data_IF_082991109211
#
_entry.id   IF_082991109211
#
_cell.length_a   1.000
_cell.length_b   1.000
_cell.length_c   1.000
_cell.angle_alpha   90.00
_cell.angle_beta   90.00
_cell.angle_gamma   90.00
#
_symmetry.space_group_name_H-M   'P 1'
#
loop_
_entity.id
_entity.type
_entity.pdbx_description
1 polymer ?
#
# COMPACT_ATOMS: atom_id res chain seq x y z
N UNK A 1 46.37 31.42 -74.53
CA UNK A 1 47.25 30.78 -73.12
C UNK A 1 47.91 30.01 -72.79
N UNK A 2 49.57 30.17 -72.61
CA UNK A 2 50.19 29.19 -72.07
C UNK A 2 50.24 29.48 -71.04
N UNK A 3 49.62 27.86 -70.38
CA UNK A 3 50.20 27.05 -68.40
C UNK A 3 51.38 26.94 -68.32
N UNK A 4 51.96 27.24 -67.58
CA UNK A 4 53.49 27.38 -67.19
C UNK A 4 53.51 25.93 -66.84
N UNK A 5 54.68 25.42 -67.05
CA UNK A 5 55.16 23.60 -66.95
C UNK A 5 54.98 23.69 -65.33
N UNK A 6 55.74 24.82 -64.35
CA UNK A 6 55.60 24.76 -63.49
C UNK A 6 54.38 24.52 -62.69
N UNK A 7 53.20 25.44 -62.92
CA UNK A 7 51.94 25.40 -62.80
C UNK A 7 50.88 24.19 -63.27
N UNK A 8 51.60 23.52 -64.19
CA UNK A 8 50.94 21.94 -64.24
C UNK A 8 51.85 20.67 -63.17
N UNK A 9 53.25 20.79 -62.97
CA UNK A 9 53.47 20.18 -62.22
C UNK A 9 53.00 20.41 -60.45
N UNK A 10 52.70 21.86 -60.40
CA UNK A 10 52.33 21.98 -58.98
C UNK A 10 50.59 21.78 -58.88
N UNK A 11 50.03 21.50 -59.83
CA UNK A 11 48.78 20.60 -59.84
C UNK A 11 48.38 19.72 -59.65
N UNK A 12 49.60 18.95 -60.40
CA UNK A 12 49.95 17.62 -59.89
C UNK A 12 50.20 16.97 -58.99
N UNK A 13 50.93 17.90 -58.29
CA UNK A 13 51.74 17.51 -56.54
C UNK A 13 50.37 17.62 -55.64
N UNK A 14 49.82 18.38 -56.13
CA UNK A 14 48.60 18.91 -55.27
C UNK A 14 47.57 17.86 -55.40
N UNK A 15 47.30 17.35 -56.48
CA UNK A 15 46.35 16.48 -56.44
C UNK A 15 46.72 14.76 -55.81
N UNK A 16 48.27 14.64 -56.10
CA UNK A 16 48.73 13.41 -55.17
C UNK A 16 48.41 13.68 -54.09
N UNK A 17 48.93 14.59 -53.33
CA UNK A 17 48.64 15.06 -51.58
C UNK A 17 47.25 15.14 -51.45
N UNK A 18 46.29 15.42 -52.38
CA UNK A 18 44.92 15.35 -51.95
C UNK A 18 44.45 13.76 -51.91
N UNK A 19 44.75 12.90 -52.64
CA UNK A 19 44.75 11.48 -53.11
C UNK A 19 45.13 10.81 -51.87
N UNK A 20 46.53 11.27 -51.31
CA UNK A 20 47.22 10.66 -50.30
C UNK A 20 46.24 10.54 -49.11
N UNK A 21 45.77 12.13 -49.06
CA UNK A 21 44.92 11.86 -47.68
C UNK A 21 43.97 11.65 -47.91
N UNK A 22 43.03 11.22 -48.74
CA UNK A 22 42.23 10.59 -49.36
C UNK A 22 42.09 8.93 -48.48
N UNK A 23 43.09 8.87 -48.59
CA UNK A 23 43.77 7.34 -49.07
C UNK A 23 43.59 7.36 -47.33
N UNK A 24 44.22 7.77 -46.90
CA UNK A 24 44.66 8.12 -45.37
C UNK A 24 43.51 8.01 -44.49
N UNK A 25 42.71 8.46 -44.60
CA UNK A 25 41.14 8.85 -44.12
C UNK A 25 40.51 7.84 -44.43
N UNK A 26 40.57 7.23 -45.33
CA UNK A 26 39.90 6.08 -45.57
C UNK A 26 40.44 4.90 -44.88
N UNK A 27 41.87 4.39 -44.91
CA UNK A 27 42.65 3.87 -43.98
C UNK A 27 42.14 4.15 -42.23
N UNK A 28 42.11 5.13 -41.70
CA UNK A 28 41.38 5.30 -40.45
C UNK A 28 39.92 4.45 -40.29
N UNK A 29 39.04 4.82 -41.39
CA UNK A 29 37.59 4.74 -41.14
C UNK A 29 37.27 3.38 -41.55
N UNK A 30 38.36 2.47 -42.22
CA UNK A 30 38.39 0.90 -41.72
C UNK A 30 39.17 0.42 -40.90
N UNK A 31 40.25 1.50 -39.97
CA UNK A 31 40.37 0.84 -38.66
C UNK A 31 39.74 0.78 -37.88
N UNK A 32 39.16 1.70 -37.88
CA UNK A 32 38.26 2.36 -36.76
C UNK A 32 37.20 1.63 -37.34
N UNK A 33 36.93 1.05 -37.88
CA UNK A 33 34.88 1.17 -38.47
C UNK A 33 33.87 2.27 -38.07
N UNK A 34 34.50 3.64 -38.13
CA UNK A 34 33.48 4.57 -38.12
C UNK A 34 33.95 5.73 -39.11
N UNK A 35 33.01 5.93 -39.70
CA UNK A 35 32.86 6.91 -40.91
C UNK A 35 33.24 8.00 -40.87
N UNK A 36 32.86 8.74 -39.48
CA UNK A 36 33.07 10.24 -38.99
C UNK A 36 33.97 9.67 -37.91
N UNK A 37 35.62 10.21 -37.82
CA UNK A 37 36.81 10.39 -37.21
C UNK A 37 36.71 11.29 -36.21
N UNK A 38 36.38 12.90 -36.82
CA UNK A 38 36.52 13.73 -36.31
C UNK A 38 35.12 15.03 -36.78
N UNK A 39 35.02 16.04 -35.40
CA UNK A 39 33.45 16.36 -35.94
C UNK A 39 33.34 17.41 -36.49
N UNK A 40 35.14 17.80 -37.54
CA UNK A 40 35.30 19.05 -38.87
C UNK A 40 34.87 17.96 -39.66
N UNK A 41 34.75 16.56 -40.10
CA UNK A 41 34.71 15.61 -41.41
C UNK A 41 33.12 15.79 -41.58
N UNK A 42 32.18 16.04 -40.77
CA UNK A 42 30.87 15.80 -41.09
C UNK A 42 30.04 16.87 -39.75
N UNK A 43 30.17 17.94 -39.59
CA UNK A 43 29.16 18.39 -38.33
C UNK A 43 27.95 18.43 -37.93
N UNK A 44 26.86 17.94 -38.97
CA UNK A 44 25.66 17.79 -38.68
C UNK A 44 25.60 16.27 -38.67
N UNK A 45 26.67 15.13 -39.19
CA UNK A 45 26.42 13.97 -38.75
C UNK A 45 27.30 13.43 -37.24
N UNK A 46 27.84 14.73 -36.94
CA UNK A 46 28.54 14.32 -35.52
C UNK A 46 27.50 14.78 -34.50
N UNK A 47 26.76 16.12 -34.48
CA UNK A 47 25.53 16.55 -33.49
C UNK A 47 24.39 15.24 -33.54
N UNK A 48 24.11 15.13 -34.63
CA UNK A 48 23.05 13.67 -35.14
C UNK A 48 24.20 12.11 -34.27
N UNK A 49 24.94 11.85 -34.56
CA UNK A 49 25.84 10.96 -33.53
C UNK A 49 25.72 10.86 -32.10
N UNK A 50 25.96 12.26 -31.29
CA UNK A 50 25.81 13.05 -30.15
C UNK A 50 24.35 12.95 -29.53
N UNK A 51 23.52 13.12 -30.39
CA UNK A 51 22.23 13.09 -29.82
C UNK A 51 21.58 11.57 -29.90
N UNK A 52 22.10 10.96 -30.33
CA UNK A 52 21.66 9.44 -30.70
C UNK A 52 22.33 8.84 -29.83
N UNK A 53 23.62 8.67 -29.53
CA UNK A 53 24.65 8.44 -27.91
C UNK A 53 23.96 8.72 -26.23
N UNK A 54 23.70 9.84 -26.71
CA UNK A 54 22.50 10.18 -25.50
C UNK A 54 21.54 9.17 -25.18
N UNK A 55 20.57 9.46 -26.27
CA UNK A 55 19.46 8.38 -26.17
C UNK A 55 19.28 7.35 -25.73
N UNK A 56 20.55 6.24 -26.54
CA UNK A 56 21.09 5.26 -26.15
C UNK A 56 21.45 5.42 -25.13
N UNK A 57 22.01 5.84 -24.04
CA UNK A 57 22.89 6.18 -22.76
C UNK A 57 21.58 6.42 -21.74
N UNK A 58 20.49 7.10 -22.10
CA UNK A 58 19.30 7.27 -21.43
C UNK A 58 18.53 5.88 -21.38
N UNK A 59 18.30 5.27 -22.49
CA UNK A 59 17.68 3.62 -22.37
C UNK A 59 18.41 2.89 -21.91
N UNK A 60 19.60 2.39 -21.93
CA UNK A 60 20.19 2.16 -20.94
C UNK A 60 20.42 2.31 -19.49
N UNK A 61 20.22 3.53 -19.25
CA UNK A 61 19.86 4.18 -17.71
C UNK A 61 18.44 3.35 -17.57
N UNK A 62 17.25 3.24 -18.42
CA UNK A 62 15.95 3.13 -17.98
C UNK A 62 15.88 1.66 -17.97
N UNK A 63 16.32 0.64 -18.50
CA UNK A 63 16.61 -0.60 -18.30
C UNK A 63 17.50 -1.05 -17.34
N UNK A 64 18.56 -0.54 -16.77
CA UNK A 64 19.19 -0.47 -15.63
C UNK A 64 18.15 -0.48 -14.39
N UNK A 65 17.40 0.37 -14.46
CA UNK A 65 16.14 0.90 -13.66
C UNK A 65 15.40 -0.04 -13.53
N UNK A 66 14.44 -0.30 -14.37
CA UNK A 66 13.53 -1.07 -14.77
C UNK A 66 13.46 -2.65 -14.05
N UNK A 67 15.13 -3.02 -14.51
CA UNK A 67 15.45 -4.19 -13.43
C UNK A 67 15.76 -3.82 -12.40
N UNK A 68 16.00 -3.12 -11.45
CA UNK A 68 16.29 -2.51 -9.73
C UNK A 68 15.12 -2.61 -9.14
N UNK A 69 13.96 -2.18 -10.50
CA UNK A 69 12.44 -1.71 -9.57
C UNK A 69 11.64 -3.12 -9.64
N UNK A 70 11.65 -4.15 -10.67
CA UNK A 70 11.48 -5.48 -10.98
C UNK A 70 12.05 -6.24 -9.95
N UNK A 71 13.21 -6.07 -9.32
CA UNK A 71 13.83 -6.82 -8.27
C UNK A 71 12.99 -6.49 -7.12
N UNK A 72 12.94 -5.09 -6.57
CA UNK A 72 12.09 -4.65 -5.41
C UNK A 72 10.83 -4.71 -5.32
N UNK A 73 10.08 -4.95 -6.44
CA UNK A 73 8.44 -4.85 -6.33
C UNK A 73 8.42 -6.43 -6.38
N UNK A 74 9.41 -7.67 -6.74
CA UNK A 74 9.60 -8.54 -6.19
C UNK A 74 9.56 -9.45 -4.79
N UNK A 75 10.29 -8.45 -4.23
CA UNK A 75 11.04 -8.90 -2.86
C UNK A 75 9.63 -7.98 -2.16
N UNK A 76 8.50 -6.98 -2.41
CA UNK A 76 7.62 -6.30 -1.96
C UNK A 76 6.61 -7.23 -2.21
N UNK A 77 6.48 -8.00 -3.18
CA UNK A 77 5.14 -9.06 -3.40
C UNK A 77 5.43 -10.70 -2.60
N UNK A 78 6.94 -10.94 -2.23
CA UNK A 78 7.17 -11.87 -1.58
C UNK A 78 6.74 -11.89 -0.27
N UNK A 79 7.42 -10.65 0.59
CA UNK A 79 6.65 -10.25 2.09
C UNK A 79 4.68 -10.02 2.06
N UNK A 80 4.45 -9.50 1.19
CA UNK A 80 2.98 -9.27 1.15
C UNK A 80 2.61 -10.90 1.17
N UNK A 81 3.02 -12.02 0.37
CA UNK A 81 2.42 -13.09 0.40
C UNK A 81 2.45 -13.87 2.14
N UNK A 82 3.68 -13.47 2.57
CA UNK A 82 3.83 -13.72 3.68
C UNK A 82 3.29 -13.14 4.99
N UNK A 83 3.19 -12.20 4.99
CA UNK A 83 1.89 -11.43 5.58
C UNK A 83 0.28 -11.78 5.43
N UNK A 84 0.41 -11.88 4.55
CA UNK A 84 -1.22 -12.58 4.06
C UNK A 84 -1.42 -14.14 4.80
N UNK A 85 -0.31 -15.00 4.96
CA UNK A 85 -0.13 -16.18 5.85
C UNK A 85 -0.26 -15.81 6.62
N UNK A 86 0.27 -14.71 7.24
CA UNK A 86 0.09 -14.73 9.29
C UNK A 86 -1.17 -14.27 9.16
N UNK A 87 -1.74 -13.37 8.38
CA UNK A 87 -2.50 -13.01 8.96
C UNK A 87 -3.84 -14.36 8.59
N UNK A 88 -3.70 -14.97 7.58
CA UNK A 88 -4.84 -16.34 7.18
C UNK A 88 -4.73 -16.65 8.67
N UNK A 89 -3.16 -17.64 9.16
CA UNK A 89 -2.90 -18.01 10.78
C UNK A 89 -3.75 -17.39 11.70
N UNK A 90 -3.84 -15.90 12.12
CA UNK A 90 -4.33 -15.55 13.37
C UNK A 90 -5.67 -15.67 12.88
N UNK A 91 -6.11 -15.69 11.63
CA UNK A 91 -8.01 -15.26 11.64
C UNK A 91 -8.59 -17.05 11.68
N UNK A 92 -7.54 -17.80 11.34
CA UNK A 92 -7.94 -19.26 11.64
C UNK A 92 -8.42 -19.35 13.43
N UNK A 93 -6.82 -18.98 14.01
CA UNK A 93 -6.91 -19.02 14.90
C UNK A 93 -8.26 -18.52 16.23
N UNK A 94 -8.46 -17.28 15.48
CA UNK A 94 -10.18 -16.10 16.12
C UNK A 94 -10.79 -17.02 16.03
N UNK A 95 -10.84 -17.92 14.68
CA UNK A 95 -12.39 -18.69 14.62
C UNK A 95 -12.15 -19.54 15.51
N UNK A 96 -11.34 -20.43 15.59
CA UNK A 96 -10.86 -21.03 16.64
C UNK A 96 -11.49 -21.22 18.24
N UNK A 97 -10.65 -19.99 18.85
CA UNK A 97 -11.22 -19.49 19.85
C UNK A 97 -12.49 -18.92 19.99
N UNK A 98 -13.16 -18.20 18.77
CA UNK A 98 -14.85 -18.47 19.09
C UNK A 98 -15.96 -19.42 19.37
N UNK A 99 -15.30 -20.57 19.04
CA UNK A 99 -16.06 -21.82 19.62
C UNK A 99 -16.05 -22.19 20.66
N UNK A 100 -17.78 -22.03 21.24
CA UNK A 100 -18.34 -22.70 22.54
C UNK A 100 -17.76 -23.62 23.38
N UNK A 101 -16.70 -24.40 22.66
CA UNK A 101 -16.18 -25.76 22.97
C UNK A 101 -14.95 -25.35 23.56
N UNK A 102 -14.15 -24.14 23.23
CA UNK A 102 -12.87 -24.05 23.74
C UNK A 102 -12.65 -23.83 25.55
N UNK A 103 -12.03 -24.01 25.93
CA UNK A 103 -12.02 -23.84 27.33
C UNK A 103 -10.95 -22.44 27.57
N UNK A 104 -11.49 -22.04 28.74
CA UNK A 104 -10.36 -20.76 28.93
C UNK A 104 -9.05 -21.04 29.01
N UNK A 105 -8.41 -22.39 29.44
CA UNK A 105 -7.06 -22.44 28.93
C UNK A 105 -6.67 -22.53 27.82
N UNK A 106 -7.42 -23.20 26.70
CA UNK A 106 -7.06 -23.38 25.28
C UNK A 106 -6.94 -21.83 24.89
N UNK A 107 -8.27 -20.88 25.47
CA UNK A 107 -8.22 -19.35 24.80
C UNK A 107 -6.91 -18.99 24.96
N UNK A 108 -6.24 -19.19 26.43
CA UNK A 108 -5.16 -18.77 27.06
C UNK A 108 -3.71 -18.93 25.58
N UNK A 109 -3.74 -20.65 25.66
CA UNK A 109 -2.69 -20.87 24.70
C UNK A 109 -3.02 -20.26 22.82
N UNK A 110 -3.97 -20.11 22.61
CA UNK A 110 -4.05 -19.61 20.85
C UNK A 110 -4.02 -17.84 21.59
N UNK A 111 -4.67 -17.09 22.80
CA UNK A 111 -3.75 -16.04 22.62
C UNK A 111 -2.07 -15.56 22.68
N UNK A 112 -1.71 -16.65 23.00
CA UNK A 112 -0.41 -16.25 22.98
C UNK A 112 0.34 -17.02 21.73
N UNK A 113 -0.43 -17.60 20.67
CA UNK A 113 -0.04 -17.60 19.36
C UNK A 113 -0.22 -16.30 18.44
N UNK A 114 -1.24 -15.73 18.88
CA UNK A 114 -1.57 -14.21 18.21
C UNK A 114 -0.62 -13.75 18.88
N UNK A 115 -0.02 -13.30 19.97
CA UNK A 115 0.88 -12.40 19.75
C UNK A 115 2.41 -13.03 19.54
N UNK A 116 2.60 -14.18 19.36
CA UNK A 116 3.92 -14.44 18.73
C UNK A 116 3.23 -14.22 16.75
N UNK A 117 2.23 -14.51 16.98
CA UNK A 117 1.76 -13.90 15.38
C UNK A 117 2.16 -12.70 14.99
N UNK A 118 1.72 -11.12 15.86
CA UNK A 118 2.25 -10.13 16.18
C UNK A 118 3.66 -9.95 16.11
N UNK A 119 4.03 -10.58 16.49
CA UNK A 119 6.09 -10.37 16.46
C UNK A 119 6.19 -10.63 15.51
N UNK A 120 5.94 -11.74 15.17
CA UNK A 120 6.74 -11.83 12.85
C UNK A 120 6.22 -11.04 12.04
N UNK A 121 4.70 -10.14 13.09
CA UNK A 121 4.42 -9.22 11.91
C UNK A 121 5.39 -7.89 11.66
N UNK A 122 5.47 -7.73 12.82
CA UNK A 122 6.63 -6.68 13.15
C UNK A 122 7.87 -6.96 12.71
N UNK A 123 8.40 -8.17 12.67
CA UNK A 123 9.50 -8.63 11.90
C UNK A 123 9.54 -8.59 10.66
N UNK A 124 8.72 -8.46 10.08
CA UNK A 124 7.92 -8.33 8.41
C UNK A 124 8.27 -7.34 8.20
N UNK A 125 7.59 -6.29 8.95
CA UNK A 125 7.54 -4.67 8.89
C UNK A 125 9.00 -4.26 8.89
N UNK A 126 9.93 -4.75 9.75
CA UNK A 126 10.92 -4.02 9.74
C UNK A 126 12.40 -4.86 8.86
N UNK A 127 11.61 -5.50 7.74
CA UNK A 127 12.57 -6.27 6.74
C UNK A 127 13.22 -4.99 5.75
N UNK A 128 14.48 -6.04 5.85
CA UNK A 128 15.81 -5.32 5.17
C UNK A 128 15.84 -5.92 3.84
N UNK A 129 16.43 -4.70 2.88
CA UNK A 129 16.08 -5.18 1.43
C UNK A 129 17.96 -5.79 1.30
N UNK A 130 18.76 -6.37 0.48
CA UNK A 130 19.76 -6.73 0.38
C UNK A 130 20.98 -5.73 0.56
N UNK A 131 20.46 -4.22 0.23
CA UNK A 131 21.19 -3.61 0.34
C UNK A 131 21.66 -2.87 2.46
N UNK A 132 20.64 -3.89 2.95
CA UNK A 132 20.38 -3.36 4.16
C UNK A 132 19.38 -1.91 4.89
N UNK A 133 18.31 -1.74 3.23
CA UNK A 133 17.75 -0.86 3.18
C UNK A 133 16.14 -1.14 4.16
N UNK A 134 15.31 -0.87 4.92
CA UNK A 134 14.29 -1.03 5.49
C UNK A 134 13.50 -0.81 4.23
N UNK A 135 12.57 -1.60 3.96
CA UNK A 135 11.81 -2.24 2.74
C UNK A 135 10.64 -0.87 2.92
N UNK A 136 9.80 -1.10 4.16
CA UNK A 136 8.62 -0.50 4.54
C UNK A 136 8.84 0.97 5.14
N UNK A 137 10.52 2.05 5.09
CA UNK A 137 10.59 3.24 5.55
C UNK A 137 10.07 4.05 5.08
N UNK A 138 9.55 4.15 3.99
CA UNK A 138 9.40 5.75 3.02
C UNK A 138 10.55 5.80 2.29
N UNK A 139 11.20 6.82 2.28
CA UNK A 139 11.94 7.78 2.21
C UNK A 139 13.62 7.37 3.28
N UNK A 140 12.98 7.45 4.60
CA UNK A 140 14.01 7.04 5.38
C UNK A 140 14.23 5.25 5.33
N UNK A 141 15.15 5.07 4.69
CA UNK A 141 15.68 3.44 4.45
C UNK A 141 16.87 2.80 5.42
N UNK A 142 17.01 4.26 5.65
CA UNK A 142 18.02 3.36 6.99
C UNK A 142 17.61 3.76 8.32
N UNK A 143 16.23 4.29 8.68
CA UNK A 143 15.64 4.36 9.84
C UNK A 143 14.50 2.84 10.21
N UNK A 144 14.92 2.23 11.30
CA UNK A 144 14.11 1.24 11.31
C UNK A 144 12.53 1.58 11.45
N UNK A 145 11.63 1.36 10.48
CA UNK A 145 10.31 1.28 10.50
C UNK A 145 9.32 1.65 11.29
N UNK A 146 9.66 0.46 12.02
CA UNK A 146 8.14 0.48 13.52
C UNK A 146 9.27 0.26 14.66
N UNK A 147 9.07 0.81 16.05
CA UNK A 147 9.35 0.20 16.52
C UNK A 147 8.43 0.30 18.02
N UNK A 148 8.60 -0.58 19.16
CA UNK A 148 7.62 -0.96 20.14
C UNK A 148 7.85 0.44 20.98
N UNK A 149 7.12 0.66 21.83
CA UNK A 149 6.82 1.64 22.76
C UNK A 149 6.15 1.12 23.78
N UNK A 150 5.84 1.51 25.10
CA UNK A 150 4.95 1.74 25.93
C UNK A 150 3.68 1.22 25.52
N UNK A 151 3.07 1.98 24.30
CA UNK A 151 1.54 1.86 23.74
C UNK A 151 1.56 0.85 22.99
N UNK A 152 2.21 0.52 22.56
CA UNK A 152 2.19 -0.31 21.24
C UNK A 152 3.28 -0.12 20.23
N UNK A 153 3.10 0.06 18.88
CA UNK A 153 3.78 -0.07 18.03
C UNK A 153 4.22 1.46 17.33
N UNK A 154 4.59 1.80 16.89
CA UNK A 154 4.58 3.45 16.61
C UNK A 154 5.66 3.61 15.35
N UNK A 155 5.14 3.74 14.31
CA UNK A 155 5.68 3.91 13.01
C UNK A 155 7.08 5.32 13.12
N UNK A 156 8.24 4.81 12.57
CA UNK A 156 8.84 5.80 12.57
C UNK A 156 9.68 5.93 11.67
N UNK A 157 9.71 5.64 10.46
CA UNK A 157 9.89 6.12 8.96
C UNK A 157 9.01 7.63 8.62
N UNK A 158 8.78 7.79 6.95
CA UNK A 158 8.22 8.57 6.24
C UNK A 158 6.92 7.83 5.47
N UNK A 159 6.06 8.95 4.44
CA UNK A 159 5.31 8.52 4.27
C UNK A 159 5.27 8.86 2.58
N UNK A 160 6.71 9.11 2.45
CA UNK A 160 6.90 9.12 1.03
C UNK A 160 6.80 7.46 0.05
N UNK A 161 7.02 8.19 -0.83
CA UNK A 161 7.57 6.32 -1.84
C UNK A 161 8.37 6.53 -2.89
N UNK A 162 8.93 5.87 -3.32
CA UNK A 162 10.39 6.26 -4.02
C UNK A 162 9.79 5.95 -5.64
N UNK A 163 10.06 6.91 -6.61
CA UNK A 163 9.83 6.63 -7.50
C UNK A 163 11.00 6.82 -8.09
N UNK A 164 10.68 5.79 -9.45
CA UNK A 164 12.44 5.38 -10.35
C UNK A 164 11.99 6.07 -11.97
N UNK A 165 12.20 6.36 -12.57
CA UNK A 165 12.25 6.99 -13.76
C UNK A 165 12.50 6.14 -15.05
N UNK A 166 11.74 5.09 -15.70
CA UNK A 166 11.68 3.87 -16.62
C UNK A 166 11.34 4.51 -17.80
N UNK A 167 11.05 5.55 -18.58
CA UNK A 167 11.07 6.19 -19.48
C UNK A 167 11.11 7.95 -19.33
N UNK A 168 10.99 8.81 -20.17
CA UNK A 168 11.26 10.25 -20.25
C UNK A 168 10.76 10.75 -19.37
N UNK A 169 8.94 10.47 -19.70
CA UNK A 169 8.09 11.34 -18.90
C UNK A 169 7.30 10.19 -17.76
N UNK A 170 7.82 8.48 -17.68
CA UNK A 170 7.27 7.67 -16.91
C UNK A 170 7.79 7.74 -15.94
N UNK A 171 7.13 7.53 -14.57
CA UNK A 171 7.83 7.14 -13.53
C UNK A 171 6.88 6.16 -12.40
N UNK A 172 7.71 5.12 -11.80
CA UNK A 172 6.55 4.09 -10.90
C UNK A 172 7.51 3.88 -9.65
N UNK A 173 6.61 3.48 -9.16
CA UNK A 173 6.20 3.37 -7.69
C UNK A 173 7.03 2.10 -7.36
N UNK A 174 8.16 2.17 -6.69
CA UNK A 174 9.05 1.10 -6.15
C UNK A 174 9.10 1.04 -4.64
N UNK A 175 8.39 1.32 -3.66
CA UNK A 175 8.08 0.97 -2.48
C UNK A 175 7.06 1.68 -1.78
N UNK A 176 5.94 0.65 -0.89
CA UNK A 176 5.33 1.73 -0.62
C UNK A 176 5.83 1.76 1.51
N UNK A 177 4.83 2.80 1.75
CA UNK A 177 5.48 3.59 3.13
C UNK A 177 4.51 2.29 4.48
N UNK A 178 5.15 1.98 5.16
CA UNK A 178 4.64 1.40 5.94
C UNK A 178 3.52 1.84 6.91
N UNK A 179 3.24 3.20 7.17
CA UNK A 179 2.09 3.65 7.71
C UNK A 179 0.79 3.15 6.89
N UNK A 180 0.64 3.31 5.50
CA UNK A 180 0.28 3.02 4.72
C UNK A 180 -0.88 1.51 4.63
N UNK A 181 0.56 0.68 4.89
CA UNK A 181 0.60 -1.09 4.75
C UNK A 181 -0.07 -1.42 6.31
N UNK A 182 0.51 -0.83 6.84
CA UNK A 182 0.20 -1.47 8.75
C UNK A 182 -0.32 -0.81 9.71
N UNK A 183 -0.84 0.42 9.45
CA UNK A 183 -1.45 1.78 10.42
C UNK A 183 -2.49 2.20 9.74
N UNK A 184 -2.42 2.38 8.67
CA UNK A 184 -3.53 3.06 7.46
C UNK A 184 -4.85 2.36 7.58
N UNK A 185 -5.40 1.03 8.06
CA UNK A 185 -6.22 0.08 7.77
C UNK A 185 -7.11 0.36 8.06
N UNK A 186 -8.36 0.20 6.99
CA UNK A 186 -9.68 0.33 7.03
C UNK A 186 -10.26 -1.05 7.96
N UNK A 187 -11.27 -0.86 9.01
CA UNK A 187 -11.75 -1.42 9.83
C UNK A 187 -13.00 -1.94 9.82
N UNK A 188 -14.00 -1.43 8.31
CA UNK A 188 -15.19 -1.58 7.81
C UNK A 188 -15.34 -1.40 6.05
N UNK A 189 -16.85 -1.30 6.19
CA UNK A 189 -17.13 -1.01 4.58
C UNK A 189 -16.09 0.65 4.02
N UNK A 190 -15.27 1.14 4.63
CA UNK A 190 -14.29 2.16 4.55
C UNK A 190 -15.21 3.16 4.83
N UNK A 191 -16.49 3.21 5.44
CA UNK A 191 -17.40 4.95 5.95
C UNK A 191 -17.80 4.54 7.52
N UNK A 192 -18.45 3.96 7.91
CA UNK A 192 -18.53 3.37 9.66
C UNK A 192 -18.65 2.31 9.81
N UNK A 193 -17.81 2.49 11.45
CA UNK A 193 -17.96 1.14 12.41
C UNK A 193 -18.63 1.27 12.87
N UNK A 194 -19.29 -0.48 13.22
CA UNK A 194 -20.42 -0.32 13.88
C UNK A 194 -19.64 -1.40 15.33
N UNK A 195 -20.36 -1.05 16.40
CA UNK A 195 -19.82 -1.43 17.52
C UNK A 195 -21.18 -1.70 18.50
N UNK A 196 -21.13 -3.03 19.39
CA UNK A 196 -21.95 -3.19 20.35
C UNK A 196 -21.38 -2.83 21.39
N UNK A 197 -22.27 -1.73 22.35
CA UNK A 197 -22.05 -1.51 23.76
C UNK A 197 -21.96 -3.24 24.68
N UNK A 198 -21.17 -3.05 25.46
CA UNK A 198 -20.45 -3.93 26.65
C UNK A 198 -21.81 -4.36 27.57
N UNK A 199 -22.98 -3.39 27.71
CA UNK A 199 -23.71 -3.96 28.58
C UNK A 199 -25.05 -4.29 27.43
N UNK A 200 -24.73 -4.68 26.77
CA UNK A 200 -25.82 -5.20 25.75
C UNK A 200 -25.95 -6.92 26.10
N UNK A 201 -27.51 -7.49 26.48
CA UNK A 201 -27.83 -8.65 26.95
C UNK A 201 -28.43 -9.79 25.74
N UNK A 202 -28.72 -9.09 24.72
CA UNK A 202 -29.44 -9.88 23.61
C UNK A 202 -28.46 -10.64 23.03
N UNK A 203 -28.65 -11.37 22.32
CA UNK A 203 -27.97 -12.17 21.39
C UNK A 203 -28.46 -11.76 19.69
N UNK A 204 -28.26 -10.16 19.43
CA UNK A 204 -28.64 -9.83 17.97
C UNK A 204 -27.06 -9.55 17.42
N UNK A 205 -27.07 -9.93 16.34
CA UNK A 205 -26.18 -9.58 15.47
C UNK A 205 -26.72 -8.27 14.41
N UNK A 206 -26.06 -7.20 14.70
CA UNK A 206 -26.36 -6.24 13.68
C UNK A 206 -25.42 -6.01 12.34
N UNK A 207 -26.00 -6.23 11.40
CA UNK A 207 -24.65 -5.55 10.08
C UNK A 207 -25.30 -4.53 9.99
N UNK A 208 -24.48 -3.86 8.92
CA UNK A 208 -24.48 -2.70 8.42
C UNK A 208 -24.10 -2.36 6.87
N UNK A 209 -24.52 -2.15 6.00
CA UNK A 209 -24.43 -1.37 4.89
C UNK A 209 -24.32 0.37 4.62
N UNK A 210 -23.38 0.73 3.62
CA UNK A 210 -23.54 2.62 3.75
C UNK A 210 -23.29 2.89 1.80
N UNK A 211 -24.15 3.52 1.97
CA UNK A 211 -24.74 4.33 0.73
C UNK A 211 -23.14 5.17 0.41
N UNK A 212 -22.75 6.12 -0.42
CA UNK A 212 -22.10 6.79 -0.68
C UNK A 212 -22.15 8.43 -0.78
N UNK A 213 -23.95 8.10 -0.12
CA UNK A 213 -24.30 9.91 -0.22
C UNK A 213 -24.73 9.58 1.66
N UNK A 214 -24.20 8.46 2.18
CA UNK A 214 -24.51 8.89 3.92
C UNK A 214 -23.57 9.71 4.30
N UNK A 215 -24.60 10.52 5.18
CA UNK A 215 -24.17 11.23 6.58
C UNK A 215 -23.03 11.37 7.51
N UNK A 216 -21.88 11.99 7.39
CA UNK A 216 -20.86 11.67 8.37
C UNK A 216 -21.14 12.06 9.34
N UNK A 217 -21.59 11.41 10.78
CA UNK A 217 -22.17 11.74 11.93
C UNK A 217 -21.54 10.31 12.63
N UNK A 218 -21.72 10.75 14.18
CA UNK A 218 -21.71 9.06 14.80
C UNK A 218 -22.89 9.34 15.33
N UNK A 219 -23.62 8.15 15.07
CA UNK A 219 -25.17 7.63 15.28
C UNK A 219 -24.79 6.63 16.57
N UNK A 220 -26.29 6.72 17.42
CA UNK A 220 -26.54 5.16 18.60
C UNK A 220 -27.99 4.86 18.34
N UNK A 221 -27.60 3.67 18.06
CA UNK A 221 -28.95 2.74 18.10
C UNK A 221 -29.06 2.18 19.15
N UNK A 222 -30.89 2.25 20.17
CA UNK A 222 -30.79 2.02 21.24
C UNK A 222 -32.21 1.02 20.99
N UNK A 223 -32.62 -0.17 21.78
CA UNK A 223 -33.92 -0.71 21.66
C UNK A 223 -34.36 -0.17 23.23
N UNK A 224 -35.44 -0.10 22.85
CA UNK A 224 -36.57 0.11 24.26
C UNK A 224 -37.58 -0.60 24.49
N UNK A 225 -38.13 -1.16 25.28
CA UNK A 225 -39.04 -1.99 25.28
C UNK A 225 -39.61 -2.16 27.13
N UNK A 226 -40.71 -1.10 27.18
CA UNK A 226 -41.59 0.05 28.10
C UNK A 226 -41.92 -1.65 29.35
N UNK A 227 -42.07 -2.59 28.74
CA UNK A 227 -42.73 -3.72 29.45
C UNK A 227 -42.38 -5.04 28.30
N UNK A 228 -42.12 -6.47 29.02
CA UNK A 228 -42.22 -7.54 28.35
C UNK A 228 -43.23 -7.69 27.58
N UNK A 229 -44.47 -7.18 27.79
CA UNK A 229 -45.81 -7.43 26.98
C UNK A 229 -45.98 -6.29 25.66
N UNK A 230 -44.65 -5.14 25.56
CA UNK A 230 -44.71 -4.30 24.68
C UNK A 230 -43.99 -4.52 23.26
N UNK A 231 -44.37 -4.12 22.23
CA UNK A 231 -43.07 -4.17 21.25
C UNK A 231 -41.88 -3.92 21.51
N UNK A 232 -41.24 -3.90 21.11
CA UNK A 232 -39.79 -3.79 20.95
C UNK A 232 -40.12 -2.48 19.86
N UNK A 233 -38.95 -0.58 20.31
CA UNK A 233 -38.82 0.23 19.49
C UNK A 233 -37.55 0.40 19.18
N UNK A 234 -36.91 1.10 18.30
CA UNK A 234 -36.17 1.35 18.45
C UNK A 234 -35.74 2.96 17.88
N UNK A 235 -34.68 4.02 18.32
CA UNK A 235 -34.28 5.19 17.96
C UNK A 235 -32.56 5.01 17.48
N UNK A 236 -32.69 5.84 16.50
CA UNK A 236 -31.10 5.95 16.23
C UNK A 236 -31.20 7.58 16.17
N UNK A 237 -30.38 7.96 17.09
CA UNK A 237 -29.72 9.54 17.12
C UNK A 237 -28.49 9.68 16.65
N UNK A 238 -28.07 10.76 16.06
CA UNK A 238 -26.77 10.84 15.79
C UNK A 238 -26.43 12.29 16.68
N UNK A 239 -25.22 12.49 16.79
CA UNK A 239 -24.50 13.57 17.75
C UNK A 239 -24.88 14.70 17.28
N UNK A 240 -24.84 15.15 15.72
CA UNK A 240 -25.03 16.30 15.23
C UNK A 240 -26.01 16.24 15.16
N UNK A 241 -26.88 15.27 14.50
CA UNK A 241 -28.39 15.30 13.38
C UNK A 241 -29.58 15.28 14.58
N UNK A 242 -29.29 14.65 15.52
CA UNK A 242 -30.42 14.25 16.56
C UNK A 242 -31.09 13.47 16.16
N UNK A 243 -32.36 12.99 16.63
CA UNK A 243 -32.81 12.02 16.06
C UNK A 243 -33.49 11.91 14.88
N UNK A 244 -32.92 10.80 14.01
CA UNK A 244 -32.88 10.60 13.10
C UNK A 244 -33.77 9.57 12.16
N UNK A 245 -34.24 8.49 13.13
CA UNK A 245 -35.07 7.42 12.74
C UNK A 245 -35.52 6.72 14.13
N UNK A 246 -36.85 7.10 14.02
CA UNK A 246 -37.87 5.51 15.56
C UNK A 246 -38.88 4.97 14.96
N UNK A 247 -38.89 3.54 15.40
CA UNK A 247 -40.35 3.18 14.95
C UNK A 247 -40.33 1.74 15.97
N UNK A 248 -41.52 1.13 15.84
CA UNK A 248 -41.70 -0.42 16.27
C UNK A 248 -40.66 -1.01 15.61
N UNK A 249 -39.65 -1.86 16.11
CA UNK A 249 -38.77 -2.95 15.71
C UNK A 249 -39.57 -4.21 15.36
N UNK A 250 -39.29 -4.73 13.85
CA UNK A 250 -40.22 -5.72 13.53
C UNK A 250 -38.84 -6.99 13.31
N UNK A 251 -38.35 -7.72 13.33
CA UNK A 251 -37.66 -9.47 13.24
C UNK A 251 -37.76 -9.32 11.53
N UNK A 252 -36.22 -9.00 10.83
CA UNK A 252 -35.71 -9.28 9.22
C UNK A 252 -36.40 -7.62 8.98
N UNK A 253 -36.87 -6.97 9.60
CA UNK A 253 -37.08 -5.32 8.47
C UNK A 253 -35.45 -4.96 8.65
N UNK A 254 -35.26 -4.26 7.77
CA UNK A 254 -34.09 -3.23 7.99
C UNK A 254 -34.34 -1.85 8.45
N UNK A 255 -33.23 -1.51 9.34
CA UNK A 255 -33.39 0.33 9.81
C UNK A 255 -32.39 1.02 8.70
N UNK A 256 -33.67 1.80 8.36
CA UNK A 256 -32.42 2.91 7.11
C UNK A 256 -32.53 3.98 7.71
N UNK A 257 -31.48 4.81 7.79
CA UNK A 257 -31.74 6.26 7.74
C UNK A 257 -30.00 6.90 7.27
N UNK A 258 -30.51 8.22 7.12
CA UNK A 258 -29.30 9.04 6.50
C UNK A 258 -28.34 8.11 5.52
N UNK A 259 -28.60 7.36 4.70
CA UNK A 259 -27.65 6.75 3.53
C UNK A 259 -27.25 5.45 4.30
N UNK A 260 -27.29 5.00 5.45
CA UNK A 260 -27.10 3.86 6.46
C UNK A 260 -28.30 2.70 6.25
N UNK A 261 -27.86 1.63 6.16
CA UNK A 261 -28.81 0.54 6.44
C UNK A 261 -27.88 -0.79 7.55
N UNK A 262 -29.27 -0.97 8.30
CA UNK A 262 -28.94 -1.90 10.00
C UNK A 262 -30.13 -3.16 9.23
N UNK A 263 -29.06 -4.31 9.08
CA UNK A 263 -30.08 -5.71 9.53
C UNK A 263 -29.78 -6.00 10.57
N UNK A 264 -30.95 -6.46 11.44
CA UNK A 264 -30.70 -7.29 12.97
C UNK A 264 -31.29 -8.61 12.69
N UNK A 265 -30.08 -9.40 12.87
CA UNK A 265 -30.74 -10.97 13.46
C UNK A 265 -31.84 -11.22 13.85
N UNK A 266 -32.10 -10.90 14.99
CA UNK A 266 -32.70 -11.47 16.05
C UNK A 266 -33.35 -10.08 17.07
N UNK A 267 -34.41 -10.80 17.92
CA UNK A 267 -35.07 -9.94 18.42
C UNK A 267 -33.78 -9.14 19.79
N UNK A 268 -34.03 -8.19 19.56
CA UNK A 268 -32.79 -7.07 20.88
C UNK A 268 -33.39 -6.81 21.84
N UNK A 269 -32.50 -7.37 23.13
CA UNK A 269 -33.02 -6.78 24.24
C UNK A 269 -33.50 -5.45 24.95
N UNK A 270 -34.39 -5.71 25.81
CA UNK A 270 -34.41 -3.99 26.54
C UNK A 270 -32.75 -3.46 26.94
N UNK A 271 -32.97 -2.06 26.17
CA UNK A 271 -31.42 -1.18 26.31
C UNK A 271 -30.40 -1.51 25.89
N UNK A 272 -30.60 -2.85 24.72
CA UNK A 272 -29.41 -3.08 23.90
C UNK A 272 -29.00 -2.00 23.10
N UNK A 273 -27.90 -1.21 22.66
CA UNK A 273 -27.57 -0.50 21.72
C UNK A 273 -26.22 -0.70 21.18
N UNK A 274 -26.23 0.53 20.00
CA UNK A 274 -25.17 -0.34 19.05
C UNK A 274 -24.47 1.40 18.43
N UNK A 275 -23.53 1.56 18.52
CA UNK A 275 -22.42 3.17 18.46
C UNK A 275 -22.38 2.50 16.56
N UNK A 276 -22.96 3.36 15.92
CA UNK A 276 -22.26 4.04 14.52
C UNK A 276 -21.50 5.05 14.32
N UNK A 277 -20.51 4.94 14.24
CA UNK A 277 -19.23 5.91 14.07
C UNK A 277 -18.56 6.09 13.03
N UNK A 278 -17.66 7.29 12.23
CA UNK A 278 -17.10 6.97 11.53
C UNK A 278 -15.91 6.59 11.14
N UNK A 279 -15.63 5.81 10.40
CA UNK A 279 -14.67 4.87 10.41
C UNK A 279 -13.32 5.52 10.91
N UNK A 280 -12.35 4.27 11.53
CA UNK A 280 -11.33 5.38 12.34
C UNK A 280 -9.97 3.90 11.70
N UNK A 281 -9.33 4.28 11.40
CA UNK A 281 -8.07 4.14 10.78
C UNK A 281 -7.26 2.95 12.16
N UNK A 282 -7.04 1.69 11.80
CA UNK A 282 -6.56 1.27 12.91
C UNK A 282 -5.42 0.43 12.19
N UNK A 283 -4.51 0.25 13.39
CA UNK A 283 -2.88 -0.63 13.14
C UNK A 283 -3.04 -1.78 13.27
N UNK A 284 -2.64 -2.91 12.63
CA UNK A 284 -2.20 -4.23 12.04
C UNK A 284 -2.36 -5.00 13.83
N UNK A 285 -1.20 -4.01 14.21
CA UNK A 285 -0.37 -4.43 15.46
C UNK A 285 -1.58 -4.40 17.02
N UNK A 286 -2.07 -3.01 16.72
CA UNK A 286 -3.09 -3.14 17.97
C UNK A 286 -4.52 -4.03 17.68
N UNK A 287 -4.26 -4.28 16.73
CA UNK A 287 -5.97 -5.18 16.13
C UNK A 287 -5.45 -6.69 16.91
N UNK A 288 -3.84 -7.54 16.28
CA UNK A 288 -3.58 -8.48 16.68
C UNK A 288 -3.26 -8.66 18.56
N UNK A 289 -3.05 -7.30 19.07
CA UNK A 289 -2.27 -7.27 20.77
C UNK A 289 -4.64 -6.96 21.56
N UNK A 290 -5.37 -6.47 20.66
CA UNK A 290 -6.50 -6.78 21.46
C UNK A 290 -7.16 -7.93 21.39
N UNK A 291 -7.18 -8.46 20.07
CA UNK A 291 -7.37 -10.12 19.75
C UNK A 291 -6.81 -10.75 20.95
N UNK A 292 -5.29 -11.17 21.02
CA UNK A 292 -4.85 -11.54 21.99
C UNK A 292 -5.66 -11.20 23.80
N UNK A 293 -5.35 -10.44 24.22
CA UNK A 293 -5.71 -9.69 25.33
C UNK A 293 -7.07 -10.68 25.52
N UNK A 294 -8.25 -9.72 24.25
CA UNK A 294 -9.56 -10.17 24.85
C UNK A 294 -9.34 -11.86 25.30
N UNK A 295 -8.70 -12.97 24.19
CA UNK A 295 -8.78 -14.05 24.33
C UNK A 295 -7.98 -14.63 25.86
N UNK A 296 -6.84 -13.73 26.35
CA UNK A 296 -6.17 -14.09 27.67
C UNK A 296 -7.13 -14.11 28.52
N UNK A 297 -8.11 -12.93 28.72
CA UNK A 297 -9.22 -12.52 29.45
C UNK A 297 -10.18 -14.05 30.03
N UNK A 298 -10.53 -14.32 30.78
CA UNK A 298 -11.76 -15.59 30.88
C UNK A 298 -13.03 -15.13 30.53
N UNK A 299 -13.75 -15.69 29.46
CA UNK A 299 -14.67 -15.22 29.33
C UNK A 299 -15.94 -16.14 30.88
N UNK A 300 -16.89 -14.99 30.84
CA UNK A 300 -17.89 -15.25 32.17
C UNK A 300 -18.80 -16.39 31.39
N UNK A 301 -18.87 -17.37 32.47
CA UNK A 301 -20.07 -18.10 32.20
C UNK A 301 -21.41 -17.46 32.54
#
# INVERSE_FOLDING_TARGET
MRISTWQQANTGLNNMLKQQQALDTTHQQISSGKKILTPADDPTGTSKLISLSMALSSESQYERNMGNAENRLMQSESLYGEMGNVLQRARELTLQANNATQTNESRQVISREIAQIRDVMLDLANTRDSQGEYIFSGLSTSTKAFAETATGVSFRGDQGARLVSIAPDQQIKISDSGFDVFQNIATSDGRFQLSAASGNTGNTLVSMSTQASAVTDTYTLNFIQASDSDPVTFEVSGAVSGLVASGAYQPGNDITFNGITLSVSASPANADSYSISPMQRSDIFSMLDTIANTLATPAND
#
